data_IF_696725634164
#
_entry.id   IF_696725634164
#
_cell.length_a   1.000
_cell.length_b   1.000
_cell.length_c   1.000
_cell.angle_alpha   90.00
_cell.angle_beta   90.00
_cell.angle_gamma   90.00
#
_symmetry.space_group_name_H-M   'P 1'
#
loop_
_entity.id
_entity.type
_entity.pdbx_description
1 polymer ?
#
# COMPACT_ATOMS: atom_id res chain seq x y z
N UNK A 1 -2.61 -5.21 -28.57
CA UNK A 1 -1.57 -5.27 -27.42
C UNK A 1 -2.31 -5.71 -26.39
N UNK A 2 -1.80 -6.92 -25.38
CA UNK A 2 -2.86 -6.73 -24.24
C UNK A 2 -2.39 -5.50 -23.12
N UNK A 3 -1.63 -5.13 -22.94
CA UNK A 3 -1.48 -3.88 -22.59
C UNK A 3 -1.14 -2.70 -22.96
N UNK A 4 -1.03 -1.50 -22.72
CA UNK A 4 -0.66 -0.17 -23.14
C UNK A 4 0.57 0.14 -23.75
N UNK A 5 0.30 0.77 -24.94
CA UNK A 5 1.79 1.24 -25.28
C UNK A 5 3.08 2.15 -24.96
N UNK A 6 1.82 2.76 -23.81
CA UNK A 6 3.01 3.90 -22.49
C UNK A 6 3.48 2.92 -22.07
N UNK A 7 3.38 1.00 -21.72
CA UNK A 7 3.50 0.52 -20.56
C UNK A 7 4.91 0.41 -20.69
N UNK A 8 6.05 0.03 -19.68
CA UNK A 8 7.55 0.26 -19.57
C UNK A 8 7.85 -1.32 -20.67
N UNK A 9 8.86 -1.56 -20.75
CA UNK A 9 9.43 -2.43 -22.38
C UNK A 9 9.12 -3.81 -21.41
N UNK A 10 9.44 -3.85 -20.11
CA UNK A 10 9.03 -5.48 -19.16
C UNK A 10 7.82 -5.85 -19.72
N UNK A 11 6.77 -4.95 -19.25
CA UNK A 11 5.41 -4.99 -19.34
C UNK A 11 5.02 -5.37 -20.78
N UNK A 12 5.64 -4.69 -21.29
CA UNK A 12 5.23 -5.17 -23.31
C UNK A 12 5.59 -6.36 -23.47
N UNK A 13 7.12 -6.68 -23.28
CA UNK A 13 7.66 -7.60 -23.37
C UNK A 13 7.60 -9.08 -22.96
N UNK A 14 7.42 -9.06 -21.51
CA UNK A 14 7.12 -10.51 -20.52
C UNK A 14 5.88 -10.16 -20.23
N UNK A 15 5.32 -9.78 -19.45
CA UNK A 15 3.91 -9.21 -19.00
C UNK A 15 2.75 -9.48 -19.89
N UNK A 16 2.58 -8.60 -20.41
CA UNK A 16 1.74 -9.17 -22.04
C UNK A 16 1.56 -10.15 -22.94
N UNK A 17 3.01 -10.74 -22.84
CA UNK A 17 2.61 -12.28 -23.11
C UNK A 17 2.24 -13.19 -22.23
N UNK A 18 2.52 -13.53 -21.44
CA UNK A 18 1.83 -13.90 -20.11
C UNK A 18 0.31 -14.00 -19.92
N UNK A 19 0.05 -12.26 -19.90
CA UNK A 19 -1.92 -12.24 -19.97
C UNK A 19 -2.26 -13.00 -21.39
N UNK A 20 -1.37 -12.50 -22.54
CA UNK A 20 -2.21 -13.43 -23.91
C UNK A 20 -2.21 -15.14 -23.39
N UNK A 21 -1.44 -15.51 -22.47
CA UNK A 21 -1.32 -17.19 -22.56
C UNK A 21 -0.44 -17.80 -23.46
N UNK A 22 0.99 -16.65 -23.57
CA UNK A 22 2.09 -17.23 -24.67
C UNK A 22 3.40 -16.70 -23.42
N UNK A 23 2.84 -17.22 -22.48
CA UNK A 23 4.24 -17.32 -21.58
C UNK A 23 5.11 -18.41 -21.86
N UNK A 24 4.78 -19.44 -22.55
CA UNK A 24 5.49 -20.65 -22.72
C UNK A 24 6.33 -20.24 -23.77
N UNK A 25 6.39 -19.07 -24.84
CA UNK A 25 7.02 -18.56 -25.91
C UNK A 25 7.79 -17.90 -25.45
N UNK A 26 8.04 -17.90 -24.21
CA UNK A 26 9.54 -16.64 -23.13
C UNK A 26 10.77 -17.58 -23.24
N UNK A 27 11.32 -17.15 -23.54
CA UNK A 27 13.01 -17.48 -23.45
C UNK A 27 13.49 -17.63 -21.98
N UNK A 28 14.40 -18.08 -21.36
CA UNK A 28 14.67 -18.23 -20.12
C UNK A 28 15.17 -16.88 -19.79
N UNK A 29 16.27 -16.28 -21.31
CA UNK A 29 16.64 -15.15 -20.89
C UNK A 29 16.26 -13.96 -20.73
N UNK A 30 14.68 -13.71 -20.80
CA UNK A 30 13.44 -12.64 -20.28
C UNK A 30 13.13 -12.66 -18.89
N UNK A 31 13.78 -13.73 -18.20
CA UNK A 31 13.16 -13.41 -16.58
C UNK A 31 14.91 -13.23 -15.82
N UNK A 32 14.73 -12.46 -14.92
CA UNK A 32 16.18 -12.19 -13.92
C UNK A 32 16.30 -13.36 -12.95
N UNK A 33 17.29 -13.38 -13.31
CA UNK A 33 18.21 -15.12 -12.35
C UNK A 33 17.60 -15.12 -11.07
N UNK A 34 17.40 -14.31 -10.06
CA UNK A 34 16.89 -14.36 -8.57
C UNK A 34 15.36 -14.42 -8.85
N UNK A 35 14.60 -14.49 -10.08
CA UNK A 35 12.89 -14.19 -9.94
C UNK A 35 12.38 -12.78 -9.30
N UNK A 36 13.30 -11.81 -9.40
CA UNK A 36 12.16 -10.06 -9.14
C UNK A 36 11.74 -10.11 -10.17
N UNK A 37 10.44 -9.32 -10.11
CA UNK A 37 9.60 -8.59 -11.01
C UNK A 37 9.82 -7.37 -10.81
N UNK A 38 9.28 -6.33 -11.41
CA UNK A 38 8.75 -4.67 -11.60
C UNK A 38 7.84 -4.80 -10.51
N UNK A 39 8.01 -3.45 -9.62
CA UNK A 39 6.83 -2.97 -8.78
C UNK A 39 5.38 -1.95 -10.11
N UNK A 40 4.50 -1.96 -9.81
CA UNK A 40 3.72 -1.02 -10.43
C UNK A 40 2.98 -1.63 -11.41
N UNK A 41 3.07 -3.22 -11.93
CA UNK A 41 3.14 -3.39 -12.97
C UNK A 41 1.14 -3.72 -13.46
N UNK A 42 0.66 -3.36 -11.87
CA UNK A 42 -1.22 -3.85 -12.29
C UNK A 42 -1.73 -2.41 -12.74
N UNK A 43 -1.10 -1.05 -13.07
CA UNK A 43 -1.58 -0.32 -13.37
C UNK A 43 -1.74 -0.38 -15.47
N UNK A 44 -1.09 -1.70 -15.86
CA UNK A 44 -1.06 -1.49 -17.18
C UNK A 44 -2.14 -2.50 -17.59
N UNK A 45 -3.09 -3.12 -16.83
CA UNK A 45 -3.56 -4.61 -17.05
C UNK A 45 -4.82 -4.02 -17.50
N UNK A 46 -5.92 -2.69 -16.66
CA UNK A 46 -7.10 -1.88 -17.25
C UNK A 46 -8.02 -3.20 -17.74
N UNK A 47 -7.82 -4.17 -16.56
CA UNK A 47 -8.96 -5.26 -17.05
C UNK A 47 -10.51 -5.33 -17.39
N UNK A 48 -10.70 -4.28 -17.15
CA UNK A 48 -12.34 -4.01 -17.62
C UNK A 48 -13.44 -5.18 -17.78
N UNK A 49 -13.39 -5.38 -16.17
CA UNK A 49 -14.53 -6.68 -15.93
C UNK A 49 -15.46 -5.74 -14.77
N UNK A 50 -15.72 -4.76 -14.90
CA UNK A 50 -17.59 -4.60 -14.23
C UNK A 50 -18.07 -3.78 -14.82
N UNK A 51 -19.26 -3.80 -14.69
CA UNK A 51 -20.65 -3.67 -15.73
C UNK A 51 -21.06 -2.30 -14.89
N UNK A 52 -20.68 -2.12 -13.69
CA UNK A 52 -20.87 -0.90 -13.64
C UNK A 52 -20.05 -0.48 -12.39
N UNK A 53 -20.14 0.81 -12.11
CA UNK A 53 -18.87 1.80 -11.89
C UNK A 53 -19.80 2.69 -10.69
N UNK A 54 -19.16 3.22 -9.70
CA UNK A 54 -19.71 4.33 -9.10
C UNK A 54 -19.32 5.83 -9.90
N UNK A 55 -20.68 6.67 -9.85
CA UNK A 55 -20.70 8.01 -10.52
C UNK A 55 -21.08 8.93 -9.68
N UNK A 56 -19.91 9.73 -9.49
CA UNK A 56 -19.74 10.73 -8.24
C UNK A 56 -20.82 11.89 -8.43
N UNK A 57 -21.35 12.24 -7.84
CA UNK A 57 -22.10 13.82 -7.68
C UNK A 57 -21.95 14.85 -6.63
N UNK A 58 -20.90 15.56 -7.35
CA UNK A 58 -20.38 16.75 -6.79
C UNK A 58 -20.99 17.66 -5.28
N UNK A 59 -22.40 17.50 -5.82
CA UNK A 59 -23.52 18.37 -4.59
C UNK A 59 -23.78 18.04 -3.61
N UNK A 60 -23.95 16.74 -3.85
CA UNK A 60 -24.21 15.35 -2.85
C UNK A 60 -23.51 15.53 -1.89
N UNK A 61 -21.78 15.38 -2.42
CA UNK A 61 -20.54 14.60 -1.54
C UNK A 61 -20.33 15.89 -0.48
N UNK A 62 -20.43 15.10 0.55
CA UNK A 62 -19.41 16.00 1.88
C UNK A 62 -17.66 15.97 1.89
N UNK A 63 -17.36 15.10 1.23
CA UNK A 63 -16.32 15.19 0.93
C UNK A 63 -14.99 14.46 2.45
N UNK A 64 -15.99 13.33 2.67
CA UNK A 64 -15.73 12.57 4.16
C UNK A 64 -14.50 11.70 3.39
N UNK A 65 -13.88 11.31 2.44
CA UNK A 65 -12.57 10.33 2.06
C UNK A 65 -13.40 9.08 2.68
N UNK A 66 -14.48 8.37 2.50
CA UNK A 66 -14.97 7.10 3.29
C UNK A 66 -14.75 6.12 2.03
N UNK A 67 -15.03 6.74 1.17
CA UNK A 67 -15.12 5.85 -0.54
C UNK A 67 -14.30 5.34 -1.26
N UNK A 68 -12.62 6.44 -0.68
CA UNK A 68 -11.48 6.36 -1.11
C UNK A 68 -11.07 5.59 0.26
N UNK A 69 -11.30 5.00 1.17
CA UNK A 69 -10.81 4.63 2.47
C UNK A 69 -11.05 3.01 1.96
N UNK A 70 -12.41 2.50 2.17
CA UNK A 70 -12.83 1.40 1.66
C UNK A 70 -12.48 0.37 0.84
N UNK A 71 -12.11 1.59 -0.44
CA UNK A 71 -12.13 0.90 -1.70
C UNK A 71 -10.94 -0.21 -1.87
N UNK A 72 -11.16 -1.54 -2.45
CA UNK A 72 -10.23 -2.56 -1.92
C UNK A 72 -9.24 -2.46 -3.01
N UNK A 73 -9.36 -1.81 -4.18
CA UNK A 73 -8.72 -1.81 -5.28
C UNK A 73 -7.82 -0.49 -5.79
N UNK A 74 -7.81 0.55 -4.99
CA UNK A 74 -7.66 1.61 -5.11
C UNK A 74 -8.30 2.64 -6.35
N UNK A 75 -9.50 1.96 -6.71
CA UNK A 75 -9.58 2.18 -8.23
C UNK A 75 -10.87 4.29 -7.67
N UNK A 76 -11.17 4.43 -6.71
CA UNK A 76 -11.71 5.67 -6.66
C UNK A 76 -10.49 6.56 -5.58
N UNK A 77 -10.40 7.85 -6.15
CA UNK A 77 -9.47 8.12 -5.06
C UNK A 77 -9.75 9.71 -4.93
N UNK A 78 -9.16 10.85 -4.51
CA UNK A 78 -9.22 12.17 -4.31
C UNK A 78 -8.20 12.68 -4.23
N UNK A 79 -8.65 13.88 -5.27
CA UNK A 79 -7.11 15.43 -4.74
C UNK A 79 -7.97 16.15 -4.44
N UNK A 80 -6.96 17.35 -3.92
CA UNK A 80 -7.35 18.68 -3.35
C UNK A 80 -6.24 19.35 -4.62
N UNK A 81 -6.79 20.43 -5.59
CA UNK A 81 -5.69 21.18 -6.40
C UNK A 81 -6.25 22.62 -6.65
N UNK A 82 -4.91 22.95 -7.06
CA UNK A 82 -5.18 24.76 -7.44
C UNK A 82 -5.81 24.53 -8.74
N UNK A 83 -7.40 25.62 -8.77
CA UNK A 83 -7.99 25.94 -10.22
C UNK A 83 -7.39 25.95 -11.31
N UNK A 84 -6.16 26.45 -11.22
CA UNK A 84 -5.95 26.68 -12.60
C UNK A 84 -5.38 25.55 -13.61
N UNK A 85 -5.38 24.40 -12.74
CA UNK A 85 -5.05 23.39 -12.94
C UNK A 85 -6.49 22.75 -14.21
N UNK A 86 -7.64 23.28 -13.82
CA UNK A 86 -8.77 22.86 -14.74
C UNK A 86 -9.28 23.31 -16.05
N UNK A 87 -8.04 24.24 -16.57
CA UNK A 87 -7.91 25.03 -17.74
C UNK A 87 -7.31 24.16 -18.70
N UNK A 88 -6.78 22.54 -18.78
CA UNK A 88 -6.40 22.00 -19.60
C UNK A 88 -7.92 20.77 -19.30
N UNK A 89 -8.65 20.18 -18.30
CA UNK A 89 -9.17 19.70 -17.87
C UNK A 89 -10.00 19.09 -19.18
N UNK A 90 -10.34 17.58 -19.69
CA UNK A 90 -11.62 17.31 -20.39
C UNK A 90 -12.75 17.70 -20.02
N UNK A 91 -13.43 17.57 -20.97
CA UNK A 91 -15.12 17.96 -21.27
C UNK A 91 -15.59 16.79 -20.14
N UNK A 92 -16.83 17.70 -19.00
CA UNK A 92 -17.46 16.79 -17.92
C UNK A 92 -16.74 16.15 -16.62
N UNK A 93 -14.59 16.66 -17.09
CA UNK A 93 -14.57 16.49 -15.96
C UNK A 93 -15.22 17.29 -14.68
N UNK A 94 -15.68 16.58 -13.57
CA UNK A 94 -16.11 16.98 -12.10
C UNK A 94 -15.29 17.49 -11.11
N UNK A 95 -15.79 18.38 -10.76
CA UNK A 95 -14.77 19.37 -9.46
C UNK A 95 -16.00 19.83 -8.71
N UNK A 96 -16.17 20.51 -7.57
CA UNK A 96 -16.97 20.70 -6.40
C UNK A 96 -15.64 22.10 -5.35
N UNK A 97 -16.44 22.82 -5.03
CA UNK A 97 -15.36 23.41 -3.89
C UNK A 97 -14.40 22.82 -2.57
N UNK A 98 -13.70 22.92 -2.64
CA UNK A 98 -13.50 21.97 -1.05
C UNK A 98 -14.01 22.88 0.14
N UNK A 99 -14.16 21.79 0.61
CA UNK A 99 -15.02 21.94 1.94
C UNK A 99 -14.17 21.72 3.03
N UNK A 100 -12.85 21.75 3.13
CA UNK A 100 -11.63 21.36 4.13
C UNK A 100 -11.35 22.81 4.18
N UNK A 101 -11.41 24.02 5.39
CA UNK A 101 -10.89 24.98 5.91
C UNK A 101 -9.14 25.18 5.49
N UNK A 102 -8.93 24.21 5.35
CA UNK A 102 -7.13 23.60 5.14
C UNK A 102 -7.20 23.82 4.16
N UNK A 103 -7.45 23.72 2.76
CA UNK A 103 -7.41 24.07 1.67
C UNK A 103 -8.63 25.15 0.82
N UNK A 104 -9.18 26.08 1.63
CA UNK A 104 -9.97 27.18 1.03
C UNK A 104 -9.27 27.82 -0.41
N UNK A 105 -10.51 27.77 -0.97
CA UNK A 105 -9.61 28.21 -2.98
C UNK A 105 -9.35 27.03 -3.22
N UNK A 106 -9.13 26.36 -3.16
CA UNK A 106 -9.16 24.77 -3.99
C UNK A 106 -9.87 24.20 -4.39
N UNK A 107 -9.87 23.27 -5.35
CA UNK A 107 -11.10 21.89 -6.02
C UNK A 107 -10.55 20.79 -5.68
N UNK A 108 -11.94 20.08 -5.05
CA UNK A 108 -11.52 18.98 -5.10
C UNK A 108 -12.38 18.22 -6.02
N UNK A 109 -12.07 16.82 -6.46
CA UNK A 109 -12.31 15.56 -6.98
C UNK A 109 -12.19 14.61 -7.04
N UNK A 110 -13.44 13.48 -6.75
CA UNK A 110 -13.29 12.25 -6.58
C UNK A 110 -13.16 12.04 -8.11
N UNK A 111 -12.18 11.39 -8.54
CA UNK A 111 -12.11 10.52 -9.90
C UNK A 111 -11.92 8.64 -9.74
N UNK A 112 -13.06 8.18 -10.36
CA UNK A 112 -12.99 6.69 -10.93
C UNK A 112 -12.09 5.74 -12.37
N UNK A 113 -11.36 5.35 -11.40
CA UNK A 113 -10.88 4.55 -12.70
C UNK A 113 -11.74 3.14 -13.08
N UNK A 114 -12.17 3.70 -14.58
CA UNK A 114 -13.43 2.65 -14.68
C UNK A 114 -12.71 1.18 -14.96
N UNK A 115 -11.64 1.22 -15.74
CA UNK A 115 -11.17 0.14 -16.33
C UNK A 115 -10.71 -0.74 -15.09
N UNK A 116 -10.31 -0.66 -14.02
CA UNK A 116 -9.65 -1.32 -12.52
C UNK A 116 -10.99 -1.51 -11.78
N UNK A 117 -11.81 -1.03 -12.01
CA UNK A 117 -13.03 -0.83 -11.41
C UNK A 117 -13.38 -2.23 -11.23
N UNK A 118 -14.04 -3.13 -9.88
CA UNK A 118 -14.43 -4.55 -9.68
C UNK A 118 -15.95 -4.36 -9.12
N UNK A 119 -16.99 -3.64 -9.68
CA UNK A 119 -18.09 -3.39 -9.25
C UNK A 119 -18.55 -3.89 -7.69
N UNK A 120 -17.94 -3.55 -6.75
CA UNK A 120 -18.41 -4.83 -5.41
C UNK A 120 -18.63 -3.23 -4.66
N UNK A 121 -19.03 -2.05 -5.00
CA UNK A 121 -20.54 -1.18 -5.03
C UNK A 121 -20.09 -0.83 -3.24
N UNK A 122 -18.75 -1.49 -2.42
CA UNK A 122 -18.53 -0.75 -1.10
C UNK A 122 -18.49 0.86 -1.21
N UNK A 123 -17.90 1.55 -2.18
CA UNK A 123 -18.23 3.11 -2.11
C UNK A 123 -19.65 3.21 -1.97
N UNK A 124 -20.36 2.97 -2.69
CA UNK A 124 -21.90 3.15 -2.16
C UNK A 124 -22.43 2.78 -1.19
N UNK A 125 -21.96 1.54 -0.71
CA UNK A 125 -22.63 1.57 0.52
C UNK A 125 -22.37 1.91 1.75
N UNK A 126 -21.09 2.58 1.73
CA UNK A 126 -20.34 3.59 2.90
C UNK A 126 -20.56 4.83 2.53
N UNK A 127 -21.09 5.32 1.39
CA UNK A 127 -21.48 6.63 1.27
C UNK A 127 -22.86 7.20 2.27
N UNK A 128 -22.54 8.03 2.86
CA UNK A 128 -23.09 8.47 4.14
C UNK A 128 -23.67 9.64 3.51
N UNK A 129 -23.46 10.54 3.10
CA UNK A 129 -24.15 11.42 2.27
C UNK A 129 -25.43 11.32 1.26
N UNK A 130 -26.57 11.68 1.23
CA UNK A 130 -27.90 11.58 0.45
C UNK A 130 -28.50 13.12 0.17
N UNK A 131 -28.85 12.40 -1.02
CA UNK A 131 -28.96 13.87 -1.72
C UNK A 131 -30.67 14.25 -0.98
N UNK A 132 -30.27 15.37 -1.00
CA UNK A 132 -31.72 16.45 -0.47
C UNK A 132 -32.91 16.12 -1.09
N UNK A 133 -32.72 16.58 -2.89
CA UNK A 133 -34.21 15.96 -3.33
C UNK A 133 -34.43 14.93 -3.86
N UNK A 134 -34.09 13.55 -3.29
CA UNK A 134 -34.06 12.67 -3.45
C UNK A 134 -33.61 11.34 -2.71
N UNK A 135 -33.58 10.82 -1.69
CA UNK A 135 -32.85 10.04 -0.34
C UNK A 135 -32.43 8.73 -1.24
N UNK A 136 -32.79 8.82 -2.09
CA UNK A 136 -32.74 7.10 -2.75
C UNK A 136 -30.88 7.41 -3.27
N UNK A 137 -30.62 8.81 -3.66
CA UNK A 137 -29.44 8.86 -4.42
C UNK A 137 -28.74 9.53 -3.25
N UNK A 138 -27.28 9.34 -3.60
CA UNK A 138 -25.79 9.29 -3.01
C UNK A 138 -25.23 10.36 -3.77
N UNK A 139 -23.93 10.54 -2.61
CA UNK A 139 -22.70 11.29 -3.25
C UNK A 139 -22.59 10.30 -4.68
N UNK A 140 -22.15 8.69 -4.00
CA UNK A 140 -21.77 8.19 -5.34
C UNK A 140 -23.30 7.50 -5.22
N UNK A 141 -23.38 6.84 -6.69
CA UNK A 141 -24.11 5.77 -7.22
C UNK A 141 -23.88 4.86 -8.43
N UNK A 142 -23.95 3.64 -8.48
CA UNK A 142 -23.60 2.06 -9.32
C UNK A 142 -24.05 3.24 -10.95
N UNK A 143 -23.38 2.73 -12.29
CA UNK A 143 -23.77 3.39 -12.94
C UNK A 143 -23.32 2.45 -14.14
N UNK A 144 -24.69 1.54 -15.42
CA UNK A 144 -23.95 1.57 -16.28
C UNK A 144 -22.46 1.83 -16.70
N UNK A 145 -21.68 0.90 -16.82
CA UNK A 145 -20.22 1.41 -17.22
C UNK A 145 -19.81 1.75 -18.83
N UNK A 146 -20.72 0.97 -19.52
CA UNK A 146 -20.33 1.39 -20.84
C UNK A 146 -20.76 2.51 -21.90
N UNK A 147 -21.47 3.51 -21.65
CA UNK A 147 -21.51 4.37 -22.03
C UNK A 147 -20.74 5.90 -21.49
N UNK A 148 -20.18 5.54 -20.47
CA UNK A 148 -19.02 6.07 -19.46
C UNK A 148 -17.93 6.12 -19.31
N UNK A 149 -17.38 5.09 -20.00
CA UNK A 149 -16.04 4.14 -20.12
C UNK A 149 -15.18 5.36 -20.50
N UNK A 150 -14.67 5.49 -21.94
CA UNK A 150 -14.39 6.49 -22.33
C UNK A 150 -13.99 7.59 -22.16
N UNK A 151 -15.09 8.34 -21.24
CA UNK A 151 -14.99 9.95 -20.73
C UNK A 151 -14.24 9.65 -19.46
N UNK A 152 -15.07 8.37 -18.39
CA UNK A 152 -14.03 8.58 -17.27
C UNK A 152 -12.53 7.83 -17.42
N UNK A 153 -11.99 7.20 -18.65
CA UNK A 153 -10.83 6.89 -19.46
C UNK A 153 -9.91 8.27 -19.40
N UNK A 154 -10.35 9.14 -20.23
CA UNK A 154 -9.82 10.64 -19.77
C UNK A 154 -9.53 11.55 -19.20
N UNK A 155 -11.06 11.07 -17.90
CA UNK A 155 -10.79 11.95 -17.02
C UNK A 155 -9.76 11.40 -15.75
N UNK A 156 -9.58 10.01 -15.88
CA UNK A 156 -8.56 9.29 -14.98
C UNK A 156 -6.98 9.70 -15.12
N UNK A 157 -6.97 9.77 -16.46
CA UNK A 157 -5.65 10.17 -17.23
C UNK A 157 -5.66 11.58 -17.05
N UNK A 158 -5.60 12.34 -16.71
CA UNK A 158 -6.14 13.94 -16.67
C UNK A 158 -6.02 14.17 -15.04
N UNK A 159 -6.89 13.18 -14.10
CA UNK A 159 -6.56 13.28 -12.83
C UNK A 159 -5.34 12.73 -12.21
N UNK A 160 -4.81 11.90 -12.70
CA UNK A 160 -3.13 10.81 -12.28
C UNK A 160 -2.49 12.38 -12.79
N UNK A 161 -2.48 13.34 -13.83
CA UNK A 161 -1.72 14.30 -14.05
C UNK A 161 -2.02 15.33 -12.88
N UNK A 162 -2.59 15.32 -12.10
CA UNK A 162 -2.36 16.38 -10.75
C UNK A 162 -1.76 16.34 -9.87
N UNK A 163 -1.21 17.33 -9.46
CA UNK A 163 0.42 17.06 -8.42
C UNK A 163 -0.70 16.09 -6.93
N UNK A 164 0.15 15.21 -6.09
CA UNK A 164 0.16 14.85 -5.27
C UNK A 164 -0.03 15.85 -3.89
N UNK A 165 -1.29 15.88 -2.90
CA UNK A 165 -0.71 16.86 -2.25
C UNK A 165 0.58 16.70 -1.17
N UNK A 166 1.42 18.00 -0.73
CA UNK A 166 2.59 17.26 -0.14
C UNK A 166 2.03 16.97 1.70
N UNK A 167 2.53 15.55 1.71
CA UNK A 167 2.36 14.33 3.05
C UNK A 167 2.51 15.63 4.31
N UNK A 168 3.64 16.90 4.44
CA UNK A 168 3.95 17.56 5.71
C UNK A 168 2.57 18.33 6.02
N UNK A 169 1.66 18.80 4.72
CA UNK A 169 0.27 19.32 4.97
C UNK A 169 -0.84 18.43 5.72
N UNK A 170 -0.53 17.09 5.40
CA UNK A 170 -1.35 16.18 6.34
C UNK A 170 -1.63 15.61 7.31
N UNK A 171 -2.40 16.26 8.07
CA UNK A 171 -2.79 15.34 9.40
C UNK A 171 -3.71 13.82 9.35
N UNK A 172 -2.46 13.23 9.29
CA UNK A 172 -2.69 11.45 9.15
C UNK A 172 -3.52 10.37 10.24
N UNK A 173 -3.38 11.66 11.40
CA UNK A 173 -4.77 10.82 12.13
C UNK A 173 -5.99 11.02 11.66
N UNK A 174 -6.34 12.06 10.74
CA UNK A 174 -7.53 12.38 10.34
C UNK A 174 -7.86 11.30 8.70
N UNK A 175 -8.74 10.64 8.81
CA UNK A 175 -9.49 9.96 8.03
C UNK A 175 -9.63 10.92 6.65
N UNK A 176 -10.33 12.40 6.54
CA UNK A 176 -10.63 13.12 5.66
C UNK A 176 -9.00 13.61 5.25
N UNK A 177 -7.64 13.35 5.61
CA UNK A 177 -6.42 14.69 5.09
C UNK A 177 -5.94 12.85 4.90
N UNK A 178 -6.47 11.39 5.09
CA UNK A 178 -5.39 9.95 4.64
C UNK A 178 -6.04 10.29 2.76
N UNK A 179 -7.84 10.66 3.16
CA UNK A 179 -7.99 10.30 1.15
C UNK A 179 -7.19 10.64 0.29
N UNK A 180 -5.77 11.92 0.54
CA UNK A 180 -5.02 12.41 -0.49
C UNK A 180 -3.79 12.31 -0.29
N UNK A 181 -3.22 11.03 0.53
CA UNK A 181 -2.14 10.00 0.33
C UNK A 181 -2.55 9.14 -1.12
N UNK A 182 -1.06 9.44 -1.78
CA UNK A 182 -1.22 8.50 -3.26
C UNK A 182 -0.67 7.10 -2.04
N UNK A 183 -2.25 5.81 -2.83
CA UNK A 183 -1.86 4.99 -2.28
C UNK A 183 -0.61 3.86 -3.00
N UNK A 184 -0.14 2.92 -2.51
CA UNK A 184 1.36 2.08 -3.22
C UNK A 184 0.48 1.13 -3.15
N UNK A 185 -0.54 0.33 -3.14
CA UNK A 185 -1.21 -0.78 -3.15
C UNK A 185 -2.09 -0.27 -3.97
N UNK A 186 -2.44 -0.77 -5.31
CA UNK A 186 -3.41 -0.93 -6.62
C UNK A 186 -3.99 -1.57 -7.12
N UNK A 187 -4.91 -1.72 -7.60
CA UNK A 187 -5.22 -2.40 -8.63
C UNK A 187 -5.17 -4.10 -8.44
N UNK A 188 -4.68 -4.82 -7.19
CA UNK A 188 -4.41 -5.72 -7.24
C UNK A 188 -5.40 -7.06 -7.59
N UNK A 189 -5.28 -8.50 -7.96
CA UNK A 189 -5.70 -9.73 -8.07
C UNK A 189 -7.18 -9.34 -7.04
N UNK A 190 -7.39 -9.35 -6.12
CA UNK A 190 -8.02 -9.84 -5.00
C UNK A 190 -9.79 -9.69 -5.21
N UNK A 191 -10.21 -10.26 -4.50
CA UNK A 191 -12.17 -10.58 -4.92
C UNK A 191 -12.29 -9.03 -4.74
N UNK A 192 -13.65 -9.31 -5.98
CA UNK A 192 -14.72 -8.20 -5.86
C UNK A 192 -14.83 -7.35 -4.26
N UNK A 193 -14.39 -6.60 -3.20
CA UNK A 193 -15.19 -6.63 -1.49
C UNK A 193 -14.36 -7.23 -1.05
N UNK A 194 -13.26 -7.50 -1.41
CA UNK A 194 -12.13 -8.00 -0.51
C UNK A 194 -12.16 -7.53 0.92
N UNK A 195 -12.07 -7.98 1.90
CA UNK A 195 -12.03 -7.53 3.29
C UNK A 195 -10.50 -7.08 3.85
N UNK A 196 -9.33 -7.75 3.27
CA UNK A 196 -8.18 -7.02 3.53
C UNK A 196 -7.04 -5.88 2.79
N UNK A 197 -7.56 -5.81 1.41
CA UNK A 197 -6.77 -4.59 0.92
C UNK A 197 -6.79 -3.03 1.32
N UNK A 198 -8.11 -2.72 1.61
CA UNK A 198 -8.16 -1.61 1.97
C UNK A 198 -7.34 -1.29 3.10
N UNK A 199 -7.10 -1.96 4.40
CA UNK A 199 -6.02 -2.33 5.38
C UNK A 199 -4.88 -2.18 4.48
N UNK A 200 -4.33 -2.90 3.73
CA UNK A 200 -3.16 -3.09 3.09
C UNK A 200 -2.60 -1.90 2.25
N UNK A 201 -3.69 -1.34 1.67
CA UNK A 201 -3.79 0.17 1.15
C UNK A 201 -3.24 1.07 1.77
N UNK A 202 -4.16 0.80 3.35
CA UNK A 202 -3.82 2.10 4.07
C UNK A 202 -2.47 2.14 4.53
N UNK A 203 -2.15 0.97 4.63
CA UNK A 203 -0.25 0.69 4.91
C UNK A 203 0.45 1.35 4.34
N UNK A 204 0.03 1.17 2.86
CA UNK A 204 0.96 1.51 1.87
C UNK A 204 0.92 2.98 1.70
N UNK A 205 -0.32 3.56 1.76
CA UNK A 205 -0.55 5.38 2.21
C UNK A 205 0.27 5.74 3.08
N UNK A 206 0.42 5.36 4.35
CA UNK A 206 0.90 6.17 5.40
C UNK A 206 2.24 6.07 5.49
N UNK A 207 2.24 4.35 5.42
CA UNK A 207 4.16 3.92 5.25
C UNK A 207 4.93 3.61 3.95
N UNK A 208 4.23 3.32 2.81
CA UNK A 208 4.69 3.01 2.09
C UNK A 208 6.07 3.67 1.20
N UNK A 209 6.21 4.96 1.24
CA UNK A 209 7.67 5.39 0.84
C UNK A 209 8.71 5.43 1.89
N UNK A 210 8.86 4.06 2.97
CA UNK A 210 10.00 3.87 3.62
C UNK A 210 9.44 2.34 3.89
N UNK A 211 8.47 1.34 3.43
CA UNK A 211 7.89 0.15 3.84
C UNK A 211 8.81 -0.80 3.60
N UNK A 212 9.01 -2.06 4.01
CA UNK A 212 9.75 -3.01 3.90
C UNK A 212 8.72 -4.25 4.69
N UNK A 213 8.45 -4.96 3.63
CA UNK A 213 6.92 -6.24 3.60
C UNK A 213 7.57 -7.44 3.46
N UNK A 214 7.56 -8.07 4.80
CA UNK A 214 7.55 -9.55 4.65
C UNK A 214 5.85 -10.09 4.59
N UNK A 215 5.77 -10.74 3.74
CA UNK A 215 4.42 -11.33 3.43
C UNK A 215 4.46 -12.74 3.26
N UNK A 216 3.17 -13.26 4.17
CA UNK A 216 3.74 -14.76 4.58
C UNK A 216 2.23 -15.65 3.48
N UNK A 217 2.42 -16.55 3.16
CA UNK A 217 1.96 -17.53 1.76
C UNK A 217 0.59 -17.23 1.99
N UNK A 218 -0.25 -16.86 1.55
CA UNK A 218 -1.92 -17.02 1.53
C UNK A 218 -2.42 -15.91 0.63
N UNK A 219 -3.47 -15.52 1.07
CA UNK A 219 -4.45 -14.63 0.07
C UNK A 219 -3.52 -12.96 -0.04
N UNK A 220 -3.06 -13.04 0.80
CA UNK A 220 -2.27 -11.60 0.93
C UNK A 220 -0.77 -11.85 -0.58
N UNK A 221 -0.43 -12.87 0.00
CA UNK A 221 0.93 -12.93 -1.10
C UNK A 221 0.61 -13.18 -2.71
N UNK A 222 -1.13 -14.07 -2.82
CA UNK A 222 -1.87 -14.56 -3.81
C UNK A 222 -1.99 -13.06 -4.65
N UNK A 223 -2.71 -12.14 -4.05
CA UNK A 223 -3.25 -10.96 -4.63
C UNK A 223 -2.27 -9.41 -4.39
N UNK A 224 -1.13 -9.90 -3.94
CA UNK A 224 0.25 -8.92 -3.20
C UNK A 224 1.23 -8.94 -4.86
N UNK A 225 1.35 -10.19 -5.34
CA UNK A 225 2.47 -10.64 -6.20
C UNK A 225 2.04 -11.72 -7.07
N UNK A 226 1.05 -12.75 -7.49
CA UNK A 226 0.90 -13.75 -8.22
C UNK A 226 1.18 -12.68 -9.64
N UNK A 227 2.32 -13.03 -10.43
CA UNK A 227 3.04 -13.22 -11.64
C UNK A 227 2.06 -13.47 -12.53
N UNK A 228 1.88 -12.44 -13.63
CA UNK A 228 2.68 -11.54 -14.16
C UNK A 228 2.85 -10.02 -13.76
N UNK A 229 1.93 -9.89 -12.63
CA UNK A 229 1.46 -8.44 -12.40
C UNK A 229 1.34 -7.97 -10.41
N UNK A 230 1.84 -7.11 -10.54
CA UNK A 230 2.15 -6.59 -8.66
C UNK A 230 1.91 -5.61 -8.42
N UNK A 231 0.53 -5.07 -7.57
CA UNK A 231 0.01 -4.38 -7.29
C UNK A 231 1.09 -2.93 -6.24
N UNK A 232 2.03 -3.24 -5.83
CA UNK A 232 2.78 -2.56 -5.28
C UNK A 232 3.44 -1.50 -5.97
N UNK A 233 3.26 -0.33 -5.66
CA UNK A 233 3.73 0.85 -6.99
C UNK A 233 4.66 1.78 -6.01
N UNK A 234 5.02 2.71 -6.58
CA UNK A 234 6.07 3.85 -5.92
C UNK A 234 5.39 4.98 -6.18
N UNK A 235 6.00 5.79 -5.45
CA UNK A 235 5.54 7.64 -5.65
C UNK A 235 6.30 8.14 -7.12
N UNK A 236 6.25 9.37 -7.08
CA UNK A 236 7.02 9.99 -8.00
C UNK A 236 8.59 10.86 -7.70
N UNK A 237 8.90 9.95 -6.66
CA UNK A 237 10.44 10.20 -6.23
C UNK A 237 10.87 8.61 -6.20
N UNK A 238 9.97 7.43 -7.41
CA UNK A 238 10.87 6.39 -7.03
C UNK A 238 10.75 5.06 -5.78
N UNK A 239 9.93 5.93 -4.99
CA UNK A 239 10.04 5.35 -3.18
C UNK A 239 8.35 4.56 -2.86
N UNK A 240 8.69 3.19 -2.86
CA UNK A 240 7.28 2.35 -2.41
C UNK A 240 8.00 1.39 -1.97
N UNK A 241 6.86 0.79 -1.02
CA UNK A 241 6.92 -0.88 -0.63
C UNK A 241 8.21 -1.70 -1.35
N UNK A 242 9.30 -2.09 -0.51
CA UNK A 242 9.91 -3.13 -0.53
C UNK A 242 9.29 -4.85 -0.24
N UNK A 243 8.80 -5.45 -1.12
CA UNK A 243 7.57 -6.74 -1.03
C UNK A 243 8.54 -7.65 -0.95
N UNK A 244 8.49 -9.20 -0.56
CA UNK A 244 9.02 -9.94 -0.37
C UNK A 244 7.79 -11.37 0.14
N UNK A 245 8.16 -12.66 -0.62
CA UNK A 245 7.06 -13.15 0.24
C UNK A 245 8.08 -14.41 0.41
N UNK A 246 8.80 -14.51 1.52
CA UNK A 246 9.33 -16.57 1.54
C UNK A 246 8.59 -17.53 1.74
N UNK A 247 8.17 -17.69 3.07
CA UNK A 247 7.37 -19.19 2.79
C UNK A 247 5.91 -18.92 3.70
N UNK A 248 5.31 -19.77 3.80
CA UNK A 248 3.80 -19.74 4.58
C UNK A 248 4.26 -19.77 6.46
N UNK A 249 5.26 -20.44 6.91
CA UNK A 249 5.54 -20.65 8.23
C UNK A 249 6.22 -20.08 8.70
N UNK A 250 7.54 -19.25 8.33
CA UNK A 250 8.68 -18.25 8.58
C UNK A 250 8.55 -17.22 8.60
N UNK A 251 7.40 -16.53 8.49
CA UNK A 251 7.34 -15.04 7.74
C UNK A 251 7.53 -14.03 9.01
N UNK A 252 7.35 -14.83 10.33
CA UNK A 252 7.89 -13.32 11.47
C UNK A 252 8.96 -13.72 11.25
N UNK A 253 9.92 -14.72 11.32
CA UNK A 253 11.46 -14.47 11.34
C UNK A 253 11.65 -13.85 10.10
N UNK A 254 11.32 -14.16 8.77
CA UNK A 254 11.82 -13.72 8.26
C UNK A 254 11.79 -11.90 7.77
N UNK A 255 10.81 -11.02 8.54
CA UNK A 255 10.79 -10.15 8.67
C UNK A 255 11.48 -9.49 9.60
N UNK A 256 11.70 -10.59 11.22
CA UNK A 256 12.51 -9.96 11.73
C UNK A 256 14.35 -9.80 11.53
N UNK A 257 14.57 -10.99 10.31
CA UNK A 257 15.92 -10.81 9.61
C UNK A 257 15.92 -9.21 9.15
N UNK A 258 14.55 -8.78 8.36
CA UNK A 258 14.72 -7.95 7.62
C UNK A 258 15.21 -6.87 8.72
N UNK A 259 14.65 -6.85 9.36
CA UNK A 259 14.80 -5.86 10.71
C UNK A 259 16.15 -5.56 11.68
N UNK A 260 16.61 -6.90 11.49
CA UNK A 260 18.53 -7.07 12.07
C UNK A 260 19.31 -6.98 11.39
N UNK A 261 18.88 -6.90 9.76
CA UNK A 261 19.67 -6.54 9.02
C UNK A 261 19.89 -5.11 8.55
N UNK A 262 18.68 -4.15 8.63
CA UNK A 262 18.48 -2.75 8.68
C UNK A 262 18.93 -2.19 9.38
N UNK A 263 19.25 -2.63 10.84
CA UNK A 263 19.75 -2.11 12.07
C UNK A 263 20.97 -2.76 12.10
N UNK A 264 21.86 -2.81 11.66
CA UNK A 264 23.16 -3.81 11.66
C UNK A 264 23.60 -2.84 9.98
N UNK A 265 22.99 -2.57 9.13
CA UNK A 265 23.13 -1.43 8.23
C UNK A 265 23.15 0.00 8.55
N UNK A 266 22.30 0.48 9.65
CA UNK A 266 22.14 1.74 10.09
C UNK A 266 23.54 1.58 11.00
N UNK A 267 23.70 0.66 12.03
CA UNK A 267 25.03 0.53 12.53
C UNK A 267 26.42 0.93 11.93
N UNK A 268 26.44 0.59 11.08
CA UNK A 268 28.01 0.51 9.86
C UNK A 268 27.97 1.76 9.40
N UNK A 269 26.87 2.25 8.56
CA UNK A 269 26.51 3.75 8.11
C UNK A 269 26.74 4.92 9.20
N UNK A 270 26.43 4.72 10.66
CA UNK A 270 26.91 5.83 11.36
C UNK A 270 28.25 5.63 12.24
N UNK A 271 29.20 4.55 12.08
CA UNK A 271 30.63 4.43 12.03
C UNK A 271 30.98 4.90 10.69
N UNK A 272 30.44 5.03 9.46
CA UNK A 272 31.05 5.49 8.45
C UNK A 272 30.87 7.00 8.74
N UNK A 273 29.79 7.53 8.91
CA UNK A 273 29.96 8.78 8.74
C UNK A 273 30.72 9.65 9.98
N UNK A 274 31.19 8.84 11.30
CA UNK A 274 31.94 9.16 12.20
C UNK A 274 33.70 9.34 10.92
N UNK A 275 33.77 7.98 10.60
CA UNK A 275 35.40 7.95 10.22
C UNK A 275 35.37 9.41 9.03
N UNK A 276 34.18 9.58 7.83
CA UNK A 276 34.39 10.24 7.08
C UNK A 276 34.10 12.10 7.49
N UNK A 277 33.65 12.14 9.13
CA UNK A 277 33.11 12.94 9.39
C UNK A 277 34.31 14.18 9.23
N UNK A 278 35.70 13.89 9.22
CA UNK A 278 36.43 15.42 8.68
C UNK A 278 36.26 15.59 6.86
N UNK A 279 35.93 14.55 6.05
CA UNK A 279 35.08 14.77 4.79
C UNK A 279 33.86 15.50 4.33
N UNK A 280 32.57 15.15 5.13
CA UNK A 280 31.78 15.41 4.61
C UNK A 280 31.26 16.71 5.44
N UNK A 281 31.77 16.79 6.87
CA UNK A 281 31.47 17.99 7.96
C UNK A 281 30.83 17.70 9.34
N UNK A 282 31.48 18.11 10.16
CA UNK A 282 31.00 17.33 11.92
C UNK A 282 29.49 18.24 11.70
N UNK A 283 28.90 19.04 11.78
CA UNK A 283 27.83 19.03 11.90
C UNK A 283 26.58 18.33 11.37
N UNK A 284 27.18 18.06 9.93
CA UNK A 284 26.05 17.21 9.03
C UNK A 284 26.19 16.07 9.53
N UNK A 285 27.09 14.89 10.08
CA UNK A 285 27.33 14.42 10.75
C UNK A 285 26.17 14.30 11.87
N UNK A 286 26.85 15.07 12.57
CA UNK A 286 25.41 15.49 14.13
C UNK A 286 24.50 15.55 13.59
N UNK A 287 24.35 16.41 12.92
CA UNK A 287 22.33 16.33 12.42
C UNK A 287 22.01 15.33 12.14
N UNK A 288 22.52 14.50 11.07
CA UNK A 288 21.96 13.11 10.75
C UNK A 288 21.73 11.96 11.94
N UNK A 289 22.76 12.23 12.73
CA UNK A 289 22.88 11.36 13.51
C UNK A 289 22.21 11.52 14.91
N UNK A 290 21.22 12.72 15.03
CA UNK A 290 20.47 13.35 15.80
C UNK A 290 19.28 13.38 15.34
N UNK A 291 18.94 13.17 14.02
CA UNK A 291 17.90 13.52 13.49
C UNK A 291 16.27 12.91 14.17
N UNK A 292 15.36 13.45 14.73
CA UNK A 292 13.76 12.82 14.98
C UNK A 292 13.18 12.82 13.99
N UNK A 293 12.62 11.29 13.47
CA UNK A 293 12.38 11.01 12.86
C UNK A 293 10.73 10.14 12.94
N UNK A 294 10.10 10.81 13.59
CA UNK A 294 8.86 10.50 14.50
C UNK A 294 7.66 11.08 13.70
N UNK A 295 7.81 12.43 12.60
CA UNK A 295 6.68 12.87 11.65
C UNK A 295 7.46 13.30 10.53
N UNK A 296 6.00 13.79 9.80
CA UNK A 296 6.57 13.88 8.43
C UNK A 296 7.72 14.95 8.34
N UNK A 297 7.63 16.04 8.95
CA UNK A 297 8.58 16.90 8.72
C UNK A 297 9.96 16.42 9.35
N UNK A 298 10.21 15.77 10.16
CA UNK A 298 11.52 15.16 10.47
C UNK A 298 12.18 14.10 9.41
N UNK A 299 11.16 13.43 9.23
CA UNK A 299 11.77 12.65 7.68
C UNK A 299 12.06 12.71 6.55
N UNK A 300 10.81 14.22 6.23
CA UNK A 300 11.73 15.09 5.02
C UNK A 300 13.07 16.06 5.57
N UNK A 301 13.12 16.58 6.26
CA UNK A 301 14.54 17.13 6.57
C UNK A 301 15.54 15.84 6.50
N UNK A 302 14.97 14.84 7.34
CA UNK A 302 16.34 13.96 7.71
C UNK A 302 16.43 13.54 5.58
N UNK A 303 15.67 13.13 4.88
CA UNK A 303 16.12 13.07 3.61
C UNK A 303 16.74 14.14 2.67
N UNK A 304 16.29 15.50 2.91
CA UNK A 304 17.37 16.64 2.55
C UNK A 304 18.74 16.27 2.87
N UNK A 305 19.01 16.11 4.59
CA UNK A 305 20.04 16.12 5.37
C UNK A 305 21.10 14.90 4.08
N UNK A 306 20.67 13.38 3.54
CA UNK A 306 20.56 12.28 3.52
C UNK A 306 21.02 12.81 1.59
N UNK A 307 20.21 13.36 1.32
CA UNK A 307 20.22 14.28 -0.36
C UNK A 307 22.23 15.11 -0.25
N UNK A 308 22.50 16.12 0.87
CA UNK A 308 23.30 16.54 0.55
C UNK A 308 24.39 15.23 1.06
N UNK A 309 24.63 14.79 1.92
CA UNK A 309 25.52 13.84 2.49
C UNK A 309 25.89 12.91 1.17
N UNK A 310 25.17 12.63 0.34
CA UNK A 310 25.47 11.71 -1.11
C UNK A 310 25.84 12.49 -2.36
N UNK A 311 25.65 13.98 -2.46
CA UNK A 311 26.31 14.86 -3.37
C UNK A 311 27.43 15.29 -2.59
N UNK A 312 28.00 15.08 -1.40
CA UNK A 312 29.63 15.05 -0.83
C UNK A 312 30.07 13.81 -0.74
N UNK A 313 29.66 12.72 -0.67
CA UNK A 313 30.17 11.24 -0.91
C UNK A 313 30.22 10.98 -1.97
N UNK A 314 29.64 11.89 -3.28
CA UNK A 314 30.13 11.33 -4.93
C UNK A 314 31.58 11.72 -5.11
N UNK A 315 32.13 13.15 -4.12
CA UNK A 315 33.12 13.61 -4.48
C UNK A 315 34.23 13.02 -4.09
N UNK A 316 34.10 11.92 -3.17
CA UNK A 316 35.08 11.41 -2.39
C UNK A 316 36.09 10.32 -2.70
N UNK A 317 36.83 10.00 -3.33
CA UNK A 317 37.48 8.77 -3.49
C UNK A 317 38.26 7.77 -2.75
N UNK A 318 37.15 7.33 -1.61
CA UNK A 318 37.90 6.64 -0.44
C UNK A 318 36.29 5.38 -0.58
N UNK A 319 36.93 4.08 -0.05
CA UNK A 319 36.68 3.07 0.17
C UNK A 319 34.83 3.37 1.05
N UNK A 320 35.40 3.43 1.96
CA UNK A 320 34.16 3.71 3.06
C UNK A 320 33.28 4.85 2.12
N UNK A 321 33.56 6.19 1.77
CA UNK A 321 32.71 7.21 0.79
C UNK A 321 31.72 5.81 0.18
N UNK A 322 32.16 4.87 -0.82
CA UNK A 322 31.37 4.02 -1.76
C UNK A 322 30.26 3.08 -1.06
N UNK A 323 31.17 2.55 0.58
CA UNK A 323 30.24 1.77 1.49
C UNK A 323 28.88 2.73 1.68
N UNK A 324 29.49 3.32 2.86
CA UNK A 324 28.49 4.17 2.80
C UNK A 324 27.13 5.13 1.47
N UNK A 325 27.91 4.97 0.62
CA UNK A 325 26.75 5.28 -0.66
C UNK A 325 25.63 4.41 -0.50
N UNK A 326 26.25 3.29 -0.58
CA UNK A 326 25.69 1.30 -0.85
C UNK A 326 24.56 1.39 0.36
N UNK A 327 24.99 2.12 1.20
CA UNK A 327 23.88 2.11 2.72
C UNK A 327 22.96 3.45 2.81
N UNK A 328 23.16 4.17 1.96
CA UNK A 328 22.43 5.77 2.31
C UNK A 328 21.33 5.98 2.67
N UNK A 329 20.50 4.99 2.04
CA UNK A 329 18.80 4.84 2.02
C UNK A 329 18.39 4.66 3.65
N UNK A 330 19.54 3.66 4.63
CA UNK A 330 19.27 2.97 6.00
C UNK A 330 18.97 4.33 6.95
N UNK A 331 19.67 5.37 6.28
CA UNK A 331 19.52 6.58 7.44
C UNK A 331 18.40 7.59 7.11
N UNK A 332 17.22 6.90 6.75
CA UNK A 332 16.00 7.24 6.94
C UNK A 332 15.38 6.14 7.55
N UNK A 333 14.23 6.27 8.18
CA UNK A 333 14.27 5.13 9.34
C UNK A 333 12.66 4.40 8.45
N UNK A 334 13.14 2.94 8.02
CA UNK A 334 12.32 1.94 7.78
C UNK A 334 11.22 1.69 8.41
N UNK A 335 10.51 1.46 7.94
CA UNK A 335 8.79 0.28 8.44
C UNK A 335 8.86 -0.95 8.37
N UNK A 336 9.33 -1.95 8.76
CA UNK A 336 9.55 -3.05 8.71
C UNK A 336 8.20 -3.77 9.07
N UNK A 337 7.25 -4.35 7.93
CA UNK A 337 5.98 -5.09 8.57
C UNK A 337 6.09 -6.39 7.78
N UNK A 338 5.37 -7.30 8.93
CA UNK A 338 5.09 -8.54 8.65
C UNK A 338 3.64 -9.17 8.22
N UNK A 339 2.94 -8.97 7.26
CA UNK A 339 1.71 -9.15 6.79
C UNK A 339 1.51 -10.69 6.58
N UNK A 340 0.12 -10.96 7.05
CA UNK A 340 -0.44 -12.80 6.96
C UNK A 340 -1.71 -12.38 7.15
N UNK A 341 -2.38 -14.01 6.99
CA UNK A 341 -3.80 -14.33 7.27
C UNK A 341 -3.51 -14.91 8.63
N UNK A 342 -5.07 -15.26 9.22
CA UNK A 342 -5.18 -15.32 10.84
C UNK A 342 -4.93 -17.52 10.49
N UNK A 343 -4.09 -17.66 9.06
CA UNK A 343 -4.04 -19.54 8.89
C UNK A 343 -2.05 -19.47 9.69
N UNK A 344 -1.50 -18.45 8.79
CA UNK A 344 -0.04 -18.18 9.44
C UNK A 344 0.00 -17.85 10.96
N UNK A 345 -0.74 -16.58 11.24
CA UNK A 345 -0.16 -16.33 12.70
C UNK A 345 -1.06 -17.03 13.74
N UNK A 346 -2.38 -17.25 13.87
CA UNK A 346 -2.53 -18.09 14.33
C UNK A 346 -1.93 -19.72 14.80
N UNK A 347 -2.08 -20.36 13.29
CA UNK A 347 -1.59 -22.07 13.53
C UNK A 347 0.26 -21.99 12.90
N UNK A 348 0.30 -22.18 11.75
CA UNK A 348 1.87 -22.54 11.03
C UNK A 348 2.74 -21.50 11.70
N UNK A 349 2.80 -20.72 11.72
CA UNK A 349 3.34 -19.43 12.21
C UNK A 349 3.29 -19.16 13.20
N UNK A 350 3.05 -19.97 13.90
CA UNK A 350 2.62 -18.96 15.86
C UNK A 350 3.51 -18.92 16.29
N UNK A 351 4.04 -20.36 15.88
CA UNK A 351 5.34 -20.68 17.13
C UNK A 351 6.87 -19.09 16.86
N UNK A 352 7.11 -18.93 15.56
CA UNK A 352 7.47 -17.58 15.03
C UNK A 352 7.03 -16.57 15.36
N UNK A 353 6.14 -16.43 15.58
CA UNK A 353 4.97 -15.01 15.56
C UNK A 353 5.63 -14.35 16.93
N UNK A 354 5.13 -16.01 17.88
CA UNK A 354 5.27 -15.43 19.73
C UNK A 354 6.67 -15.37 19.76
N UNK A 355 7.80 -15.72 18.95
CA UNK A 355 9.48 -15.33 19.51
C UNK A 355 9.59 -14.25 19.07
N UNK A 356 8.82 -13.74 17.74
CA UNK A 356 9.16 -12.19 17.16
C UNK A 356 8.62 -10.88 18.38
N UNK A 357 7.57 -11.36 18.90
CA UNK A 357 6.89 -10.51 19.54
C UNK A 357 7.76 -10.62 20.69
N UNK A 358 8.48 -11.58 21.34
CA UNK A 358 9.12 -11.37 22.07
C UNK A 358 10.51 -11.15 22.15
N UNK A 359 10.92 -11.06 21.19
CA UNK A 359 12.48 -10.23 20.82
C UNK A 359 12.14 -8.74 21.32
N UNK A 360 11.21 -8.21 21.40
CA UNK A 360 11.05 -6.15 21.51
C UNK A 360 11.65 -5.67 20.04
N UNK A 361 12.27 -6.21 19.47
CA UNK A 361 13.03 -5.52 17.76
C UNK A 361 11.30 -4.85 17.59
N UNK A 362 11.96 -3.54 16.92
CA UNK A 362 10.81 -2.51 15.96
C UNK A 362 10.27 -3.14 14.87
N UNK A 363 9.30 -4.33 14.92
CA UNK A 363 8.89 -4.70 13.56
C UNK A 363 7.41 -4.00 14.02
N UNK A 364 6.63 -4.35 12.67
CA UNK A 364 4.80 -4.17 12.82
C UNK A 364 4.34 -5.25 12.18
N UNK A 365 3.19 -5.92 12.76
CA UNK A 365 2.66 -7.42 12.78
C UNK A 365 1.07 -6.46 12.44
N UNK A 366 0.91 -6.96 10.93
CA UNK A 366 -0.62 -7.03 10.16
C UNK A 366 -1.06 -8.26 9.81
N UNK A 367 -2.23 -8.83 11.00
CA UNK A 367 -3.01 -10.20 10.49
C UNK A 367 -4.18 -9.72 10.28
N UNK A 368 -4.37 -10.14 8.83
CA UNK A 368 -5.61 -10.09 8.24
C UNK A 368 -6.83 -11.43 8.74
N UNK A 369 -7.05 -11.08 9.47
CA UNK A 369 -7.67 -11.87 10.32
C UNK A 369 -9.14 -12.40 9.27
N UNK A 370 -9.39 -13.66 8.36
CA UNK A 370 -10.56 -13.80 7.82
C UNK A 370 -11.15 -14.39 8.19
N UNK A 371 -10.30 -15.58 9.52
CA UNK A 371 -11.56 -16.28 10.51
C UNK A 371 -11.29 -17.79 9.67
N UNK A 372 -10.44 -18.04 8.74
CA UNK A 372 -10.74 -19.14 7.97
C UNK A 372 -8.77 -19.15 6.70
N UNK A 373 -8.88 -20.55 6.13
CA UNK A 373 -7.34 -20.49 5.47
C UNK A 373 -8.63 -19.56 3.67
N UNK A 374 -8.65 -18.36 3.85
CA UNK A 374 -9.31 -18.03 2.46
C UNK A 374 -8.92 -18.63 1.30
N UNK A 375 -7.23 -18.14 0.55
CA UNK A 375 -6.74 -19.05 -0.02
C UNK A 375 -7.09 -20.46 -0.74
N UNK A 376 -6.60 -21.63 0.40
CA UNK A 376 -6.62 -22.56 -0.19
C UNK A 376 -8.53 -23.40 -0.03
N UNK A 377 -9.42 -22.37 -0.01
CA UNK A 377 -11.07 -22.94 -0.04
C UNK A 377 -11.14 -22.64 0.92
N UNK A 378 -10.95 -22.84 1.95
CA UNK A 378 -11.58 -22.06 3.40
C UNK A 378 -11.84 -23.27 4.62
N UNK A 379 -10.55 -23.94 4.75
CA UNK A 379 -10.19 -24.46 5.77
C UNK A 379 -10.63 -23.95 7.01
N UNK A 380 -10.88 -24.86 8.05
CA UNK A 380 -10.87 -24.31 9.44
C UNK A 380 -9.09 -23.99 9.76
N UNK A 381 -9.35 -22.83 11.01
CA UNK A 381 -8.07 -22.01 11.21
C UNK A 381 -8.36 -22.09 12.90
N UNK A 382 -7.34 -22.20 14.01
CA UNK A 382 -7.70 -21.62 15.40
C UNK A 382 -7.97 -20.56 15.23
N UNK A 383 -8.56 -19.60 14.60
CA UNK A 383 -8.57 -17.97 14.31
C UNK A 383 -10.76 -18.31 14.29
N UNK A 384 -10.88 -19.90 13.25
CA UNK A 384 -12.57 -19.59 13.01
C UNK A 384 -13.11 -19.91 14.33
N UNK A 385 -14.30 -19.34 14.66
CA UNK A 385 -15.42 -18.67 15.48
C UNK A 385 -15.96 -20.31 15.93
N UNK A 386 -16.40 -20.52 17.56
CA UNK A 386 -17.35 -21.50 17.61
C UNK A 386 -18.45 -21.47 16.52
N UNK A 387 -18.73 -22.66 16.22
CA UNK A 387 -20.06 -22.91 15.31
C UNK A 387 -20.29 -22.59 13.96
N UNK A 388 -18.86 -22.03 13.77
CA UNK A 388 -18.85 -21.55 11.98
C UNK A 388 -18.19 -23.31 11.35
N UNK A 389 -19.03 -22.79 10.11
CA UNK A 389 -18.63 -24.45 9.31
C UNK A 389 -17.72 -23.90 8.51
N UNK A 390 -16.82 -24.63 8.32
CA UNK A 390 -15.03 -24.61 7.08
C UNK A 390 -15.20 -25.84 6.84
N UNK A 391 -14.09 -26.14 5.87
CA UNK A 391 -13.87 -27.07 5.54
C UNK A 391 -12.61 -28.10 7.06
N UNK A 392 -12.74 -29.42 6.96
CA UNK A 392 -12.54 -29.81 8.29
C UNK A 392 -13.29 -29.28 9.30
N UNK A 393 -14.67 -28.79 9.54
CA UNK A 393 -15.30 -28.18 10.67
C UNK A 393 -16.80 -28.93 9.67
N UNK A 394 -17.27 -29.41 9.40
CA UNK A 394 -18.59 -29.39 8.57
C UNK A 394 -19.82 -29.61 9.45
N UNK A 395 -19.67 -30.06 10.72
CA UNK A 395 -20.61 -29.92 12.00
C UNK A 395 -20.53 -28.74 12.72
N UNK A 396 -19.86 -27.64 12.20
CA UNK A 396 -19.50 -26.51 13.14
C UNK A 396 -18.12 -26.72 13.84
N UNK A 397 -16.84 -25.87 13.99
CA UNK A 397 -15.94 -25.74 14.66
C UNK A 397 -16.91 -25.85 16.57
N UNK A 398 -15.88 -26.69 17.10
CA UNK A 398 -16.12 -27.21 18.40
C UNK A 398 -15.62 -26.00 19.64
N UNK A 399 -14.65 -25.54 19.51
CA UNK A 399 -13.69 -25.07 20.32
C UNK A 399 -13.55 -23.14 19.74
N UNK A 400 -13.65 -22.05 20.62
CA UNK A 400 -13.60 -20.86 20.65
C UNK A 400 -12.64 -20.58 20.15
N UNK A 401 -12.59 -19.71 19.55
CA UNK A 401 -11.41 -18.75 18.67
C UNK A 401 -10.11 -18.67 19.54
N UNK A 402 -8.89 -18.80 19.04
CA UNK A 402 -7.76 -18.68 19.43
C UNK A 402 -7.80 -16.97 19.74
N UNK A 403 -7.62 -17.12 21.27
CA UNK A 403 -7.25 -15.60 21.80
C UNK A 403 -5.58 -15.13 21.56
N UNK A 404 -5.67 -14.35 20.17
CA UNK A 404 -3.73 -14.10 19.60
C UNK A 404 -3.73 -12.70 19.95
N UNK A 405 -4.36 -12.35 20.53
CA UNK A 405 -4.38 -10.60 20.99
C UNK A 405 -3.97 -10.92 22.32
N UNK A 406 -4.65 -11.50 23.38
CA UNK A 406 -4.59 -11.57 25.21
C UNK A 406 -3.41 -12.47 24.89
N UNK A 407 -2.89 -13.37 24.37
CA UNK A 407 -1.75 -13.97 24.23
C UNK A 407 -0.49 -13.35 24.20
N UNK A 408 -0.78 -12.13 23.23
CA UNK A 408 0.30 -11.06 22.90
C UNK A 408 0.57 -9.98 24.11
N UNK A 409 -0.60 -9.71 24.85
CA UNK A 409 -0.92 -8.69 25.96
C UNK A 409 0.07 -9.25 27.00
N UNK A 410 -0.18 -10.91 27.05
CA UNK A 410 0.43 -11.45 28.29
C UNK A 410 2.42 -11.19 28.43
N UNK A 411 2.80 -10.59 26.94
CA UNK A 411 4.26 -10.15 27.52
C UNK A 411 4.20 -8.42 28.22
N UNK A 412 3.24 -8.17 28.03
CA UNK A 412 3.47 -7.06 29.33
C UNK A 412 4.14 -5.60 28.48
N UNK A 413 5.02 -5.95 27.44
CA UNK A 413 5.14 -4.47 26.51
C UNK A 413 5.08 -4.64 25.58
N UNK A 414 4.50 -5.10 24.63
CA UNK A 414 3.71 -5.22 23.36
C UNK A 414 2.41 -4.61 23.25
N UNK A 415 2.21 -3.58 22.12
CA UNK A 415 1.54 -3.08 21.70
C UNK A 415 0.81 -4.13 20.81
N UNK A 416 -0.77 -3.98 21.34
CA UNK A 416 -1.53 -5.01 20.64
C UNK A 416 -2.71 -4.17 20.79
N UNK A 417 -3.44 -4.10 19.23
CA UNK A 417 -4.97 -3.53 18.70
C UNK A 417 -5.92 -4.57 17.77
N UNK A 418 -6.83 -4.10 18.22
CA UNK A 418 -8.02 -5.06 17.18
C UNK A 418 -8.58 -4.10 16.38
N UNK A 419 -9.14 -4.36 14.96
CA UNK A 419 -9.03 -3.46 14.12
C UNK A 419 -10.88 -3.61 13.58
N UNK A 420 -11.12 -3.04 13.16
CA UNK A 420 -12.39 -3.39 12.00
C UNK A 420 -13.00 -1.92 11.37
N UNK A 421 -12.43 -1.99 10.03
CA UNK A 421 -12.61 -0.06 9.49
C UNK A 421 -13.84 -0.61 8.94
N UNK A 422 -14.62 -1.14 9.24
CA UNK A 422 -16.00 -0.92 8.45
C UNK A 422 -17.22 -1.28 9.93
N UNK A 423 -16.67 -1.46 11.56
CA UNK A 423 -17.00 -1.08 12.69
C UNK A 423 -18.11 0.29 12.99
#
# INVERSE_FOLDING_TARGET
LSVPVEAPEFVQKVTAKIIAGQGDDLPVSAFSPDGTFPSGTTQWEKRNIAQEIPAWDPDTCIQCGKCVMTCPHAVIRAKVYDPKLLSSAPDNFKFAEVKNPQFKGMKYTIQISPEDCTSCNLCVVNCPAKNKNNPKLKALNMVFQPPVREQESKNWKFFLGIPEVDRKDLKLSAVRNVQFLQPLFEFSGACAGCGETPYVKLLSQLFGDRAVIANATGCSSIYGANLPTTPWTFNKEGKGPAWSNSLFEDNAEFGLGMRLAIDKQLEYALELLDRLSSDIGKDLVSEIKKADQSTEEGLYKQRERVKTLEKKLKKIDKTEAKDLLSLIDVLTKKSVWILGGDGWAYDIGYGGLDHVIAQRRNVNILVLDSETYSNTGGQMSKATPLGAIAKFAAGGKRTFKKDLAMMAISYGDVYVARVAMGA
#
